data_IF_908606298314
#
_entry.id   IF_908606298314
#
_cell.length_a   1.000
_cell.length_b   1.000
_cell.length_c   1.000
_cell.angle_alpha   90.00
_cell.angle_beta   90.00
_cell.angle_gamma   90.00
#
_symmetry.space_group_name_H-M   'P 1'
#
loop_
_entity.id
_entity.type
_entity.pdbx_description
1 polymer ?
#
# COMPACT_ATOMS: atom_id res chain seq x y z
N UNK A 1 9.90 -16.59 -13.35
CA UNK A 1 9.65 -15.01 -12.33
C UNK A 1 9.92 -15.20 -10.72
N UNK A 2 11.08 -15.03 -10.03
CA UNK A 2 10.62 -15.22 -8.68
C UNK A 2 9.38 -14.16 -7.52
N UNK A 3 8.80 -14.81 -7.06
CA UNK A 3 7.69 -14.02 -6.15
C UNK A 3 8.96 -13.37 -5.01
N UNK A 4 9.20 -11.75 -5.45
CA UNK A 4 9.84 -10.99 -3.64
C UNK A 4 8.66 -10.84 -2.98
N UNK A 5 9.07 -11.55 -2.12
CA UNK A 5 8.01 -11.41 -0.59
C UNK A 5 8.62 -9.46 -0.42
N UNK A 6 7.57 -9.21 -0.32
CA UNK A 6 8.28 -7.87 0.79
C UNK A 6 8.90 -8.73 2.15
N UNK A 7 9.88 -8.09 2.65
CA UNK A 7 11.09 -8.04 4.09
C UNK A 7 9.79 -8.04 5.46
N UNK A 8 10.45 -7.40 6.09
CA UNK A 8 9.90 -6.94 7.27
C UNK A 8 9.31 -5.80 7.08
N UNK A 9 8.33 -5.07 7.62
CA UNK A 9 7.70 -3.65 7.52
C UNK A 9 9.29 -2.59 8.28
N UNK A 10 9.68 -1.47 7.92
CA UNK A 10 10.50 -1.11 8.20
C UNK A 10 9.98 -0.21 9.83
N UNK A 11 11.26 0.00 10.38
CA UNK A 11 11.22 -0.14 11.84
C UNK A 11 10.45 1.10 12.48
N UNK A 12 10.55 2.38 11.19
CA UNK A 12 10.05 4.10 11.61
C UNK A 12 8.25 3.55 11.62
N UNK A 13 7.84 2.80 9.98
CA UNK A 13 6.88 2.56 9.84
C UNK A 13 6.04 1.98 11.16
N UNK A 14 6.62 0.96 11.43
CA UNK A 14 6.00 0.34 12.61
C UNK A 14 5.88 1.21 13.87
N UNK A 15 6.99 1.54 14.23
CA UNK A 15 7.02 2.33 15.22
C UNK A 15 5.70 3.36 15.18
N UNK A 16 5.46 4.25 14.28
CA UNK A 16 4.85 5.47 14.06
C UNK A 16 3.17 4.89 14.14
N UNK A 17 3.22 3.61 13.72
CA UNK A 17 1.78 3.04 13.32
C UNK A 17 1.42 2.59 15.33
N UNK A 18 2.69 1.67 15.64
CA UNK A 18 2.09 1.62 17.43
C UNK A 18 1.91 2.79 18.24
N UNK A 19 2.98 4.05 17.51
CA UNK A 19 2.43 5.25 18.06
C UNK A 19 0.84 5.93 18.64
N UNK A 20 0.68 5.55 16.96
CA UNK A 20 -0.79 6.14 16.39
C UNK A 20 -2.45 5.25 17.08
N UNK A 21 -2.30 3.90 17.20
CA UNK A 21 -3.15 2.95 16.69
C UNK A 21 -2.97 2.14 18.42
N UNK A 22 -1.27 2.43 19.50
CA UNK A 22 -1.44 1.55 20.64
C UNK A 22 -0.86 0.04 20.27
N UNK A 23 -0.31 -0.07 21.18
CA UNK A 23 0.08 -1.93 21.01
C UNK A 23 -0.89 -2.79 20.47
N UNK A 24 -1.93 -3.04 20.21
CA UNK A 24 -3.02 -4.06 20.04
C UNK A 24 -2.63 -3.55 18.08
N UNK A 25 -1.97 -2.99 17.55
CA UNK A 25 -2.15 -2.96 16.05
C UNK A 25 -0.49 -3.56 15.86
N UNK A 26 0.47 -4.22 16.66
CA UNK A 26 1.12 -5.21 16.89
C UNK A 26 0.91 -6.75 15.35
N UNK A 27 -0.35 -7.11 16.11
CA UNK A 27 -0.90 -8.08 15.55
C UNK A 27 -1.40 -7.77 13.90
N UNK A 28 -1.77 -6.75 13.57
CA UNK A 28 -2.33 -6.64 12.46
C UNK A 28 -0.79 -5.95 11.33
N UNK A 29 -0.08 -5.27 12.34
CA UNK A 29 1.62 -5.20 11.71
C UNK A 29 2.16 -6.36 11.10
N UNK A 30 2.33 -7.74 12.24
CA UNK A 30 2.84 -9.03 11.57
C UNK A 30 2.03 -9.26 10.29
N UNK A 31 0.47 -9.32 10.56
CA UNK A 31 0.01 -9.67 9.52
C UNK A 31 -0.40 -8.74 8.18
N UNK A 32 -0.05 -7.93 8.12
CA UNK A 32 0.45 -6.60 6.80
C UNK A 32 1.02 -6.94 5.80
N UNK A 33 1.83 -7.49 5.74
CA UNK A 33 3.28 -8.13 4.54
C UNK A 33 2.17 -9.00 3.84
N UNK A 34 1.73 -10.03 4.78
CA UNK A 34 1.05 -11.20 4.12
C UNK A 34 -0.63 -10.47 3.25
N UNK A 35 -1.15 -9.59 3.96
CA UNK A 35 -2.00 -9.22 3.00
C UNK A 35 -1.48 -8.32 1.90
N UNK A 36 -0.81 -7.73 1.61
CA UNK A 36 0.01 -6.78 0.78
C UNK A 36 0.31 -8.12 -0.61
N UNK A 37 1.07 -9.19 -0.03
CA UNK A 37 1.39 -10.11 -0.82
C UNK A 37 0.05 -10.80 -1.45
N UNK A 38 -1.10 -11.00 -0.35
CA UNK A 38 -1.77 -11.74 -1.14
C UNK A 38 -2.78 -10.74 -2.22
N UNK A 39 -2.89 -9.48 -2.36
CA UNK A 39 -3.42 -8.66 -2.84
C UNK A 39 -2.88 -8.36 -3.86
N UNK A 40 -1.13 -8.46 -4.09
CA UNK A 40 -0.46 -8.68 -5.44
C UNK A 40 -0.80 -9.60 -5.74
N UNK A 41 -1.13 -10.93 -5.27
CA UNK A 41 -0.95 -12.28 -6.37
C UNK A 41 -2.38 -12.46 -7.12
N UNK A 42 -3.65 -11.72 -6.24
CA UNK A 42 -4.83 -11.65 -6.35
C UNK A 42 -4.63 -10.74 -8.04
N UNK A 43 -4.14 -9.77 -7.86
CA UNK A 43 -4.10 -8.25 -8.98
C UNK A 43 -3.08 -8.89 -9.83
N UNK A 44 -1.95 -9.77 -10.11
CA UNK A 44 -0.71 -10.00 -10.46
C UNK A 44 0.31 -9.07 -10.83
N UNK A 45 0.59 -8.38 -9.58
CA UNK A 45 0.97 -7.40 -9.17
C UNK A 45 2.76 -7.68 -8.63
N UNK A 46 3.91 -7.36 -8.95
CA UNK A 46 5.18 -7.46 -7.90
C UNK A 46 5.56 -6.43 -7.27
N UNK A 47 5.63 -7.30 -6.21
CA UNK A 47 5.68 -6.02 -5.16
C UNK A 47 7.48 -5.56 -5.02
N UNK A 48 7.60 -4.22 -4.95
CA UNK A 48 9.02 -3.91 -4.93
C UNK A 48 9.88 -3.67 -3.72
N UNK A 49 9.24 -2.53 -2.69
CA UNK A 49 9.77 -1.93 -2.05
C UNK A 49 8.84 -1.37 -0.60
N UNK A 50 9.05 -1.31 0.57
CA UNK A 50 8.10 -0.52 1.23
C UNK A 50 8.44 1.45 1.03
N UNK A 51 7.21 1.83 1.05
CA UNK A 51 7.32 3.14 0.64
C UNK A 51 7.17 3.85 2.31
N UNK A 52 7.82 4.66 2.60
CA UNK A 52 7.08 5.19 3.90
C UNK A 52 6.77 6.20 4.70
N UNK A 53 5.99 6.35 3.33
CA UNK A 53 4.97 7.72 3.30
C UNK A 53 3.45 7.54 4.07
N UNK A 54 3.28 6.36 4.30
CA UNK A 54 2.05 6.58 5.23
C UNK A 54 2.17 6.61 6.50
N UNK A 55 1.18 7.87 7.29
CA UNK A 55 1.03 8.38 8.22
C UNK A 55 0.35 6.92 9.41
N UNK A 56 -1.01 6.23 9.03
CA UNK A 56 -1.78 5.59 9.29
C UNK A 56 -1.85 4.38 8.53
N UNK A 57 -1.02 3.59 7.68
CA UNK A 57 -1.44 2.56 6.69
C UNK A 57 0.30 2.00 6.47
N UNK A 58 0.09 0.36 6.17
CA UNK A 58 1.79 0.21 5.35
C UNK A 58 1.54 0.37 3.94
N UNK A 59 2.58 0.84 3.21
CA UNK A 59 2.77 1.53 1.91
C UNK A 59 3.22 0.58 1.44
N UNK A 60 3.63 -0.36 -0.02
CA UNK A 60 4.27 -0.91 -0.87
C UNK A 60 4.53 -0.36 -1.97
N UNK A 61 5.38 0.13 -2.88
CA UNK A 61 5.68 -0.06 -4.59
C UNK A 61 5.27 -1.57 -5.05
N UNK A 62 4.49 -1.24 -6.29
CA UNK A 62 4.66 -2.44 -6.99
C UNK A 62 4.66 -2.28 -8.48
N UNK A 63 4.69 -3.14 -9.10
CA UNK A 63 4.35 -2.75 -10.62
C UNK A 63 3.59 -3.88 -11.45
N UNK A 64 3.14 -3.66 -12.37
CA UNK A 64 2.06 -4.19 -13.10
C UNK A 64 2.61 -4.96 -14.11
N UNK A 65 1.88 -6.24 -14.73
CA UNK A 65 2.72 -7.07 -16.10
C UNK A 65 2.94 -6.31 -17.18
N UNK A 66 2.42 -4.75 -17.27
CA UNK A 66 2.77 -3.63 -18.40
C UNK A 66 3.84 -2.98 -17.94
N UNK A 67 4.27 -2.96 -16.48
CA UNK A 67 5.74 -2.35 -16.36
C UNK A 67 5.35 -0.71 -15.60
N UNK A 68 3.56 -0.76 -15.68
CA UNK A 68 3.52 0.27 -14.63
C UNK A 68 3.61 0.31 -13.61
N UNK A 69 4.11 1.79 -12.84
CA UNK A 69 4.43 1.61 -11.26
C UNK A 69 3.18 2.04 -10.38
N UNK A 70 2.45 1.25 -9.54
CA UNK A 70 1.34 1.27 -8.97
C UNK A 70 2.15 1.45 -7.05
N UNK A 71 1.33 1.66 -6.23
CA UNK A 71 0.85 1.66 -4.53
C UNK A 71 0.31 0.67 -4.13
N UNK A 72 0.92 -0.12 -3.67
CA UNK A 72 -0.41 -0.80 -2.49
C UNK A 72 -0.14 -0.38 -0.98
N UNK A 73 -1.46 -0.22 -0.60
CA UNK A 73 -1.91 0.93 0.40
C UNK A 73 -2.71 -0.56 1.30
N UNK A 74 -1.92 -0.95 2.42
CA UNK A 74 -2.90 -1.56 3.38
C UNK A 74 -3.44 -0.81 4.47
N UNK A 75 -4.28 -1.08 5.07
CA UNK A 75 -4.94 -0.37 6.49
C UNK A 75 -5.47 -0.86 7.24
N UNK A 76 -5.28 -0.67 8.72
CA UNK A 76 -5.49 -1.37 10.34
C UNK A 76 -6.98 -1.22 10.09
N UNK A 77 -7.72 -0.03 9.95
CA UNK A 77 -9.01 0.43 10.47
C UNK A 77 -9.88 -0.07 8.92
N UNK A 78 -10.45 -0.74 8.76
CA UNK A 78 -11.53 -0.86 7.76
C UNK A 78 -12.63 0.44 7.51
N UNK A 79 -13.05 1.56 8.27
CA UNK A 79 -13.91 2.18 8.30
C UNK A 79 -13.08 3.26 7.49
N UNK A 80 -11.52 3.41 7.85
CA UNK A 80 -10.59 4.59 7.01
C UNK A 80 -10.42 4.36 5.86
N UNK A 81 -10.29 2.78 5.01
CA UNK A 81 -10.25 2.27 4.30
C UNK A 81 -11.12 2.54 3.51
N UNK A 82 -12.77 2.44 3.61
CA UNK A 82 -13.87 2.44 2.90
C UNK A 82 -13.67 4.12 3.16
N UNK A 83 -13.52 5.11 3.93
CA UNK A 83 -13.95 6.58 3.46
C UNK A 83 -12.77 7.03 2.89
N UNK A 84 -11.50 6.24 2.58
CA UNK A 84 -10.59 6.44 1.87
C UNK A 84 -10.42 6.45 0.19
N UNK A 85 -10.82 5.11 0.14
CA UNK A 85 -11.11 4.73 -1.37
C UNK A 85 -12.25 5.40 -1.74
N UNK A 86 -13.45 5.21 -1.15
CA UNK A 86 -14.74 6.18 -1.65
C UNK A 86 -14.16 7.63 -2.20
N UNK A 87 -13.69 8.40 -1.03
CA UNK A 87 -12.70 9.55 -1.18
C UNK A 87 -12.07 9.50 -2.78
N UNK A 88 -11.11 9.18 -2.96
CA UNK A 88 -10.44 8.39 -4.33
C UNK A 88 -11.17 8.36 -5.31
N UNK A 89 -12.24 7.47 -5.23
CA UNK A 89 -13.19 6.97 -6.48
C UNK A 89 -14.32 8.31 -6.63
N UNK A 90 -14.27 9.37 -5.54
CA UNK A 90 -15.53 10.43 -6.07
C UNK A 90 -14.44 11.42 -6.87
N UNK A 91 -13.02 11.59 -6.54
CA UNK A 91 -12.55 12.41 -7.04
C UNK A 91 -11.62 11.71 -8.74
N UNK A 92 -11.78 10.61 -9.25
CA UNK A 92 -11.30 9.78 -9.90
C UNK A 92 -11.75 10.85 -11.32
N UNK A 93 -11.19 10.96 -12.20
CA UNK A 93 -10.67 12.47 -13.47
C UNK A 93 -10.03 13.71 -12.87
N UNK A 94 -9.87 14.25 -11.47
CA UNK A 94 -9.04 15.37 -10.73
C UNK A 94 -7.75 15.04 -11.36
N UNK A 95 -7.21 16.04 -10.43
CA UNK A 95 -5.64 15.61 -10.26
C UNK A 95 -5.22 14.59 -9.30
N UNK A 96 -5.90 13.48 -9.26
CA UNK A 96 -5.73 12.80 -7.89
C UNK A 96 -5.30 11.62 -8.43
N UNK A 97 -4.45 10.43 -7.59
CA UNK A 97 -4.23 9.80 -7.82
C UNK A 97 -5.66 7.90 -7.78
N UNK A 98 -5.79 7.82 -9.06
CA UNK A 98 -7.10 6.92 -9.33
C UNK A 98 -6.74 5.45 -8.31
N UNK A 99 -7.94 5.03 -8.40
CA UNK A 99 -7.90 3.74 -7.35
C UNK A 99 -7.96 2.29 -8.82
N UNK A 100 -6.78 1.66 -8.65
CA UNK A 100 -6.98 0.61 -9.85
C UNK A 100 -7.59 -0.53 -9.50
N UNK A 101 -7.04 -1.18 -8.57
CA UNK A 101 -7.93 -2.26 -7.54
C UNK A 101 -8.24 -1.94 -5.66
N UNK A 102 -9.29 -2.85 -5.53
CA UNK A 102 -9.55 -2.57 -3.83
C UNK A 102 -9.87 -4.22 -3.24
N UNK A 103 -9.60 -4.27 -2.32
CA UNK A 103 -9.62 -5.79 -1.69
C UNK A 103 -10.23 -5.55 -0.47
N UNK A 104 -11.43 -5.12 0.26
CA UNK A 104 -12.52 -5.04 1.11
C UNK A 104 -12.52 -6.14 1.73
N UNK A 105 -11.87 -7.42 2.03
CA UNK A 105 -11.51 -8.74 2.46
C UNK A 105 -10.04 -8.57 3.06
N UNK A 106 -9.48 -7.77 2.63
CA UNK A 106 -8.12 -7.39 2.35
C UNK A 106 -7.85 -6.15 3.72
N UNK A 107 -8.49 -5.00 3.07
CA UNK A 107 -8.30 -3.33 3.94
C UNK A 107 -7.48 -3.15 2.49
N UNK A 108 -7.11 -3.41 1.58
CA UNK A 108 -5.78 -3.25 0.39
C UNK A 108 -5.99 -2.33 -0.52
N UNK A 109 -5.87 -1.54 -1.36
CA UNK A 109 -6.25 -0.92 -2.63
C UNK A 109 -4.75 -0.99 -3.29
N UNK A 110 -5.31 -0.87 -4.75
CA UNK A 110 -3.73 -0.80 -5.68
C UNK A 110 -3.62 0.55 -6.24
N UNK A 111 -3.47 1.63 -6.04
CA UNK A 111 -3.28 3.13 -6.13
C UNK A 111 -2.14 3.01 -7.60
N UNK A 112 -2.95 4.49 -8.31
CA UNK A 112 -2.08 4.52 -9.19
C UNK A 112 -0.59 5.38 -8.77
N UNK A 113 0.87 5.40 -9.19
CA UNK A 113 1.48 5.95 -8.71
C UNK A 113 1.46 7.64 -9.34
N UNK A 114 1.66 8.75 -8.82
CA UNK A 114 1.21 10.05 -9.84
C UNK A 114 3.08 10.67 -8.89
N UNK A 115 4.02 11.20 -9.73
CA UNK A 115 5.17 11.19 -9.99
C UNK A 115 6.12 10.76 -10.40
N UNK A 116 7.14 11.02 -11.10
CA UNK A 116 7.97 10.39 -11.64
C UNK A 116 9.60 10.41 -10.54
N UNK A 117 9.87 9.42 -9.73
CA UNK A 117 11.02 9.50 -8.92
C UNK A 117 12.80 9.04 -9.80
N UNK A 118 12.90 10.71 -10.57
CA UNK A 118 14.41 10.39 -11.25
C UNK A 118 14.67 10.79 -9.74
N UNK A 119 15.60 9.46 -9.45
CA UNK A 119 16.91 9.26 -8.86
C UNK A 119 18.18 9.82 -9.91
N UNK A 120 18.50 10.38 -10.21
CA UNK A 120 19.47 11.42 -10.98
C UNK A 120 20.77 12.14 -9.90
N UNK A 121 20.85 11.41 -9.16
CA UNK A 121 21.76 12.56 -8.39
C UNK A 121 23.01 13.35 -9.51
N UNK A 122 23.12 14.60 -8.54
CA UNK A 122 23.99 15.14 -9.95
C UNK A 122 25.37 14.72 -10.08
#
# INVERSE_FOLDING_TARGET
MTKRTLGEIPAGCRQRLLAHYGPSAQRWLDAAPGRLAQAAKRWKLTLTAYHDAGHASVIATATCLDGRPLLLKAWLDPARYHREVDALRLWAGGPTIGVVEAADDLAVAALELVGVWTTTPP
#
